data_IF_405196296025
#
_entry.id   IF_405196296025
#
_cell.length_a   1.000
_cell.length_b   1.000
_cell.length_c   1.000
_cell.angle_alpha   90.00
_cell.angle_beta   90.00
_cell.angle_gamma   90.00
#
_symmetry.space_group_name_H-M   'P 1'
#
loop_
_entity.id
_entity.type
_entity.pdbx_description
1 polymer ?
#
# COMPACT_ATOMS: atom_id res chain seq x y z
N UNK A 1 19.12 -4.87 -10.27
CA UNK A 1 18.14 -4.94 -9.32
C UNK A 1 16.73 -4.61 -10.00
N UNK A 2 15.35 -5.42 -9.65
CA UNK A 2 13.86 -5.54 -10.33
C UNK A 2 13.54 -4.40 -9.20
N UNK A 3 12.95 -3.54 -9.38
CA UNK A 3 12.08 -2.95 -8.84
C UNK A 3 10.05 -3.19 -8.88
N UNK A 4 9.68 -3.37 -7.87
CA UNK A 4 8.35 -3.14 -7.30
C UNK A 4 7.59 -1.59 -7.71
N UNK A 5 7.42 -1.08 -8.75
CA UNK A 5 7.18 0.57 -8.74
C UNK A 5 5.53 0.40 -9.30
N UNK A 6 4.49 -0.46 -8.44
CA UNK A 6 3.61 -0.32 -8.56
C UNK A 6 2.64 0.94 -8.38
N UNK A 7 3.09 1.79 -7.57
CA UNK A 7 2.56 3.06 -7.65
C UNK A 7 3.48 4.38 -7.96
N UNK A 8 4.35 3.83 -8.90
CA UNK A 8 4.59 5.38 -9.44
C UNK A 8 5.07 5.12 -10.64
N UNK A 9 4.04 4.94 -11.38
CA UNK A 9 3.50 4.85 -13.17
C UNK A 9 3.82 6.32 -13.72
N UNK A 10 3.33 7.13 -12.54
CA UNK A 10 3.39 9.08 -13.02
C UNK A 10 5.00 9.53 -12.53
N UNK A 11 5.73 9.39 -11.98
CA UNK A 11 6.89 9.41 -11.52
C UNK A 11 8.08 10.38 -12.46
N UNK A 12 8.07 9.64 -13.64
CA UNK A 12 8.57 10.16 -14.84
C UNK A 12 8.41 11.21 -15.48
N UNK A 13 6.95 11.71 -15.41
CA UNK A 13 6.41 12.42 -16.15
C UNK A 13 6.85 14.10 -16.42
N UNK A 14 7.13 14.35 -14.26
CA UNK A 14 7.23 15.58 -13.97
C UNK A 14 8.31 15.71 -13.25
N UNK A 15 9.36 17.27 -13.46
CA UNK A 15 10.56 17.05 -12.37
C UNK A 15 10.43 17.34 -10.80
N UNK A 16 9.28 17.82 -10.14
CA UNK A 16 9.26 18.09 -8.81
C UNK A 16 8.76 16.44 -8.39
N UNK A 17 8.49 15.22 -8.93
CA UNK A 17 8.22 13.61 -8.36
C UNK A 17 9.61 13.51 -8.00
N UNK A 18 9.46 12.16 -7.07
CA UNK A 18 10.57 11.47 -7.22
C UNK A 18 11.22 10.60 -8.25
N UNK A 19 12.29 10.56 -8.70
CA UNK A 19 12.98 10.05 -9.17
C UNK A 19 12.18 8.13 -9.66
N UNK A 20 12.00 8.03 -11.07
CA UNK A 20 11.45 6.15 -11.29
C UNK A 20 12.31 5.31 -11.21
N UNK A 21 12.23 4.44 -10.91
CA UNK A 21 13.47 3.08 -11.03
C UNK A 21 14.06 2.97 -11.92
N UNK A 22 13.59 3.20 -13.54
CA UNK A 22 14.33 2.82 -14.69
C UNK A 22 15.46 4.31 -14.58
N UNK A 23 14.90 5.30 -14.59
CA UNK A 23 16.15 6.53 -14.26
C UNK A 23 17.49 6.41 -13.35
N UNK A 24 17.02 5.69 -12.07
CA UNK A 24 17.79 5.48 -11.06
C UNK A 24 18.70 4.03 -11.75
N UNK A 25 18.51 3.31 -12.78
CA UNK A 25 19.81 2.33 -12.96
C UNK A 25 18.67 1.07 -12.76
N UNK A 26 17.32 0.92 -12.53
CA UNK A 26 17.11 -0.64 -12.44
C UNK A 26 17.27 -1.32 -13.61
N UNK A 27 17.59 -2.50 -13.37
CA UNK A 27 17.77 -3.22 -14.54
C UNK A 27 16.02 -4.05 -15.13
N UNK A 28 15.15 -3.72 -14.52
CA UNK A 28 13.61 -3.86 -15.04
C UNK A 28 12.80 -3.16 -13.79
N UNK A 29 11.49 -2.96 -14.26
CA UNK A 29 10.85 -1.83 -13.38
C UNK A 29 8.78 -2.80 -13.73
N UNK A 30 8.53 -3.05 -12.66
CA UNK A 30 7.12 -3.53 -13.02
C UNK A 30 6.28 -2.11 -12.39
N UNK A 31 5.40 -1.42 -13.16
CA UNK A 31 4.34 -0.39 -12.99
C UNK A 31 2.68 -0.63 -12.96
N UNK A 32 2.27 -0.71 -11.99
CA UNK A 32 0.89 -0.93 -12.15
C UNK A 32 0.09 0.48 -12.82
N UNK A 33 0.21 0.68 -14.11
CA UNK A 33 -0.62 2.16 -14.70
C UNK A 33 -2.02 2.28 -14.44
N UNK A 34 -2.39 1.01 -14.08
CA UNK A 34 -3.85 1.18 -13.89
C UNK A 34 -4.28 1.77 -12.23
N UNK A 35 -3.69 2.33 -11.27
CA UNK A 35 -3.31 2.83 -10.21
C UNK A 35 -3.15 4.34 -10.37
N UNK A 36 -1.99 5.18 -10.96
CA UNK A 36 -1.81 6.71 -11.08
C UNK A 36 -1.79 6.97 -12.25
N UNK A 37 -1.39 5.66 -13.73
CA UNK A 37 -1.48 6.17 -14.67
C UNK A 37 -2.59 6.65 -16.02
N UNK A 38 -3.61 5.92 -14.86
CA UNK A 38 -5.21 6.43 -15.49
C UNK A 38 -5.89 5.23 -16.44
N UNK A 39 -4.92 3.76 -16.99
CA UNK A 39 -5.51 2.97 -17.61
C UNK A 39 -6.22 1.94 -16.83
N UNK A 40 -7.00 1.10 -17.61
CA UNK A 40 -8.67 0.09 -16.77
C UNK A 40 -7.28 -0.86 -15.58
N UNK A 41 -8.11 -1.03 -15.02
CA UNK A 41 -7.96 -2.08 -13.93
C UNK A 41 -7.41 -3.45 -14.19
N UNK A 42 -6.09 -3.89 -14.03
CA UNK A 42 -5.46 -4.96 -14.66
C UNK A 42 -4.08 -5.09 -15.28
N UNK A 43 -4.42 -3.69 -15.62
CA UNK A 43 -2.97 -3.67 -16.79
C UNK A 43 -1.97 -2.90 -15.99
N UNK A 44 -0.60 -3.05 -16.15
CA UNK A 44 0.49 -2.95 -15.85
C UNK A 44 1.70 -2.88 -17.45
N UNK A 45 2.92 -2.55 -16.76
CA UNK A 45 3.83 -2.04 -17.68
C UNK A 45 4.59 -2.80 -17.43
N UNK A 46 5.98 -3.55 -18.55
CA UNK A 46 6.78 -3.98 -17.19
C UNK A 46 8.14 -3.39 -18.18
N UNK A 47 9.14 -2.56 -17.78
CA UNK A 47 9.84 -1.98 -17.96
C UNK A 47 11.18 -2.99 -18.14
N UNK A 48 12.52 -2.81 -19.12
CA UNK A 48 13.55 -3.48 -18.69
C UNK A 48 14.47 -2.54 -19.73
N UNK A 49 15.57 -2.94 -19.12
CA UNK A 49 16.85 -1.41 -19.25
C UNK A 49 18.36 -2.29 -19.25
N UNK A 50 18.83 -1.95 -19.62
CA UNK A 50 20.16 -2.77 -20.57
C UNK A 50 20.06 -3.95 -20.89
N UNK A 51 21.21 -4.80 -20.40
CA UNK A 51 21.11 -6.24 -21.09
C UNK A 51 21.72 -7.39 -20.04
N UNK A 52 21.25 -6.63 -18.41
CA UNK A 52 21.48 -8.09 -17.14
C UNK A 52 21.03 -8.67 -17.42
N UNK A 53 19.22 -8.28 -18.11
CA UNK A 53 18.09 -9.29 -17.93
C UNK A 53 17.73 -9.59 -19.71
N UNK A 54 18.04 -10.69 -19.68
CA UNK A 54 17.24 -11.07 -21.14
C UNK A 54 15.70 -11.13 -21.36
N UNK A 55 15.36 -10.30 -22.50
CA UNK A 55 14.02 -10.17 -22.84
C UNK A 55 13.45 -11.00 -23.35
N UNK A 56 14.14 -12.17 -24.22
CA UNK A 56 13.32 -13.48 -24.58
C UNK A 56 13.18 -14.49 -23.67
N UNK A 57 14.01 -14.65 -22.83
CA UNK A 57 13.80 -15.29 -20.96
C UNK A 57 12.11 -14.47 -20.23
N UNK A 58 12.43 -12.97 -20.48
CA UNK A 58 11.14 -12.53 -19.80
C UNK A 58 10.36 -13.07 -20.77
N UNK A 59 10.11 -12.77 -21.83
CA UNK A 59 9.17 -12.63 -22.64
C UNK A 59 8.63 -14.18 -22.60
N UNK A 60 9.59 -14.97 -22.74
CA UNK A 60 9.19 -16.95 -22.37
C UNK A 60 8.47 -17.15 -21.10
N UNK A 61 8.90 -16.51 -20.17
CA UNK A 61 7.99 -16.70 -18.58
C UNK A 61 6.96 -15.68 -18.51
N UNK A 62 6.50 -14.48 -19.29
CA UNK A 62 5.10 -14.12 -19.17
C UNK A 62 4.55 -15.08 -19.98
N UNK A 63 4.65 -15.70 -21.20
CA UNK A 63 3.73 -16.55 -21.56
C UNK A 63 3.10 -17.99 -21.19
N UNK A 64 3.93 -18.12 -19.70
CA UNK A 64 3.41 -19.01 -19.41
C UNK A 64 2.13 -18.57 -18.28
N UNK A 65 2.39 -17.01 -17.43
CA UNK A 65 1.40 -16.10 -16.55
C UNK A 65 0.34 -16.17 -17.48
N UNK A 66 0.49 -15.41 -18.59
CA UNK A 66 -0.34 -14.64 -19.24
C UNK A 66 -1.40 -15.57 -19.93
N UNK A 67 -2.80 -15.03 -20.15
CA UNK A 67 -3.42 -15.30 -21.23
C UNK A 67 -3.26 -15.23 -22.78
N UNK A 68 -3.22 -15.99 -23.30
CA UNK A 68 -3.40 -16.56 -24.51
C UNK A 68 -4.33 -15.99 -25.76
N UNK A 69 -5.18 -15.09 -24.81
CA UNK A 69 -6.40 -14.57 -25.68
C UNK A 69 -6.75 -12.95 -24.79
N UNK A 70 -5.50 -12.18 -24.68
CA UNK A 70 -5.65 -11.12 -23.60
C UNK A 70 -6.99 -10.14 -24.24
N UNK A 71 -7.60 -9.37 -23.20
CA UNK A 71 -8.54 -8.19 -23.72
C UNK A 71 -7.87 -7.33 -24.35
N UNK A 72 -8.53 -6.49 -25.90
CA UNK A 72 -8.15 -5.58 -26.47
C UNK A 72 -8.51 -4.70 -26.08
N UNK A 73 -9.70 -4.42 -25.29
CA UNK A 73 -9.99 -3.48 -24.55
C UNK A 73 -9.02 -3.10 -23.34
N UNK A 74 -8.47 -3.68 -22.60
CA UNK A 74 -7.24 -2.92 -21.69
C UNK A 74 -5.94 -3.19 -22.26
N UNK A 75 -5.49 -3.89 -23.44
CA UNK A 75 -4.46 -3.41 -24.35
C UNK A 75 -4.56 -2.00 -24.65
N UNK A 76 -5.80 -1.36 -25.47
CA UNK A 76 -6.19 -0.08 -25.69
C UNK A 76 -6.09 0.70 -24.70
N UNK A 77 -6.68 0.40 -23.74
CA UNK A 77 -6.45 1.82 -22.66
C UNK A 77 -5.21 1.73 -21.95
N UNK A 78 -4.63 0.82 -21.67
CA UNK A 78 -2.90 0.81 -21.95
C UNK A 78 -2.21 1.55 -22.62
N UNK A 79 -2.42 1.53 -24.56
CA UNK A 79 -1.41 2.24 -25.37
C UNK A 79 -2.57 3.69 -25.23
N UNK A 80 -3.60 3.69 -25.05
CA UNK A 80 -3.99 5.11 -24.85
C UNK A 80 -3.62 6.03 -23.69
N UNK A 81 -3.07 5.29 -21.94
CA UNK A 81 -2.84 5.73 -21.25
C UNK A 81 -1.17 6.11 -21.58
N UNK A 82 -0.36 5.32 -22.25
CA UNK A 82 0.61 5.31 -22.46
C UNK A 82 0.75 6.98 -23.41
N UNK A 83 -0.06 6.98 -24.17
CA UNK A 83 0.38 8.30 -24.86
C UNK A 83 -0.19 9.51 -24.63
N UNK A 84 -0.91 9.22 -24.24
CA UNK A 84 -2.01 10.27 -22.81
C UNK A 84 -0.19 10.81 -21.81
N UNK A 85 -0.06 10.06 -21.29
CA UNK A 85 1.51 10.60 -20.18
C UNK A 85 2.22 11.17 -21.07
N UNK A 86 2.48 10.53 -22.24
CA UNK A 86 4.02 10.68 -23.46
C UNK A 86 3.88 12.25 -23.37
N UNK A 87 2.32 12.41 -23.60
CA UNK A 87 2.06 13.75 -24.83
C UNK A 87 1.56 15.27 -23.89
N UNK A 88 1.14 14.52 -22.71
CA UNK A 88 0.23 15.14 -21.71
C UNK A 88 0.95 15.19 -20.26
N UNK A 89 1.81 13.87 -19.96
CA UNK A 89 1.66 14.12 -18.21
C UNK A 89 2.21 15.06 -18.03
N UNK A 90 3.29 15.90 -18.37
CA UNK A 90 3.71 16.88 -17.38
C UNK A 90 2.59 17.98 -16.79
N UNK A 91 1.99 17.88 -18.07
CA UNK A 91 0.74 20.03 -17.90
C UNK A 91 -0.53 18.74 -16.78
N UNK A 92 -0.68 17.80 -16.83
CA UNK A 92 -1.63 16.76 -16.36
C UNK A 92 -1.44 16.96 -14.79
N UNK A 93 0.20 16.42 -14.48
CA UNK A 93 0.75 16.08 -13.36
C UNK A 93 1.24 17.92 -12.45
N UNK A 94 1.29 18.76 -13.18
CA UNK A 94 1.07 20.24 -12.80
C UNK A 94 0.33 20.62 -12.03
N UNK A 95 -0.94 20.51 -12.96
CA UNK A 95 -2.10 20.25 -12.52
C UNK A 95 -2.48 19.66 -11.18
N UNK A 96 -2.35 18.49 -11.19
CA UNK A 96 -2.42 17.47 -9.83
C UNK A 96 -1.48 18.12 -8.64
N UNK A 97 0.06 18.35 -8.78
CA UNK A 97 0.55 19.02 -7.81
C UNK A 97 0.13 20.40 -7.37
N UNK A 98 -0.23 21.46 -8.06
CA UNK A 98 -1.12 22.73 -7.77
C UNK A 98 -2.53 22.13 -6.73
N UNK A 99 -3.20 21.29 -7.53
CA UNK A 99 -5.11 20.74 -6.66
C UNK A 99 -4.21 20.15 -5.53
N UNK A 100 -2.95 19.46 -5.20
CA UNK A 100 -2.70 18.80 -3.60
C UNK A 100 -1.79 19.81 -2.70
N UNK A 101 -1.08 20.62 -3.53
CA UNK A 101 -0.19 21.89 -2.82
C UNK A 101 -1.46 22.69 -1.64
N UNK A 102 -2.25 23.22 -3.08
CA UNK A 102 -3.63 23.80 -2.54
C UNK A 102 -4.35 23.32 -1.24
N UNK A 103 -4.26 22.04 -1.56
CA UNK A 103 -4.99 21.06 -0.62
C UNK A 103 -4.17 21.12 1.19
N UNK A 104 -3.27 20.61 1.20
CA UNK A 104 -2.15 20.68 1.62
C UNK A 104 -2.10 21.69 2.65
N UNK A 105 -2.40 23.04 1.79
CA UNK A 105 -2.34 24.51 2.78
C UNK A 105 -3.43 24.70 3.56
N UNK A 106 -4.61 24.15 2.92
CA UNK A 106 -5.80 24.31 3.31
C UNK A 106 -5.48 23.24 4.52
N UNK A 107 -5.77 22.32 4.52
CA UNK A 107 -5.89 21.17 5.58
C UNK A 107 -4.51 21.07 6.95
N UNK A 108 -3.42 22.42 6.61
CA UNK A 108 -2.67 22.57 7.59
C UNK A 108 -2.83 23.11 8.52
N UNK A 109 -3.91 24.08 8.19
CA UNK A 109 -4.39 25.20 9.02
C UNK A 109 -5.80 24.55 9.81
N UNK A 110 -5.51 23.33 10.13
CA UNK A 110 -7.36 22.56 10.61
C UNK A 110 -6.51 21.87 11.80
N UNK A 111 -7.13 22.51 12.99
CA UNK A 111 -6.14 22.13 14.03
C UNK A 111 -6.96 19.81 14.22
N UNK A 112 -5.96 19.21 14.73
CA UNK A 112 -6.04 18.13 14.72
C UNK A 112 -5.31 16.92 13.45
N UNK A 113 -5.53 18.06 12.69
CA UNK A 113 -4.73 17.33 11.58
C UNK A 113 -3.20 17.83 11.60
N UNK A 114 -2.58 16.66 11.12
CA UNK A 114 -1.10 16.48 10.80
C UNK A 114 -0.79 16.07 9.21
N UNK A 115 -0.27 16.93 8.45
CA UNK A 115 0.40 16.61 7.17
C UNK A 115 1.92 15.76 6.82
N UNK A 116 2.24 15.03 6.80
CA UNK A 116 3.33 14.22 6.61
C UNK A 116 4.59 14.97 5.65
N UNK A 117 5.47 15.52 6.16
CA UNK A 117 6.33 16.81 5.21
C UNK A 117 7.68 15.96 5.34
N UNK A 118 8.85 16.38 4.57
CA UNK A 118 9.93 16.23 4.25
C UNK A 118 10.94 15.88 5.50
N UNK A 119 10.39 16.59 6.83
CA UNK A 119 10.95 17.16 8.05
C UNK A 119 10.44 15.41 8.61
N UNK A 120 9.68 15.16 8.50
CA UNK A 120 9.05 13.75 8.97
C UNK A 120 10.13 12.64 8.37
N UNK A 121 10.71 12.74 7.49
CA UNK A 121 11.57 11.52 6.73
C UNK A 121 12.70 11.16 7.63
N UNK A 122 12.91 9.85 8.06
CA UNK A 122 14.21 9.47 8.44
C UNK A 122 15.16 9.95 7.83
N UNK A 123 16.77 10.23 7.90
CA UNK A 123 17.95 10.43 7.18
C UNK A 123 18.57 9.48 6.73
N UNK A 124 18.33 9.83 5.41
CA UNK A 124 18.96 9.17 4.09
C UNK A 124 18.55 9.93 3.04
N UNK A 125 18.37 9.07 1.66
CA UNK A 125 18.02 9.11 0.39
C UNK A 125 16.42 8.83 0.17
N UNK A 126 15.54 9.68 1.20
CA UNK A 126 14.20 9.66 0.96
C UNK A 126 13.89 10.60 0.32
N UNK A 127 12.45 10.96 -0.41
CA UNK A 127 11.77 11.53 -1.47
C UNK A 127 10.12 11.73 -0.86
N UNK A 128 9.58 12.71 -0.69
CA UNK A 128 7.76 12.57 -0.55
C UNK A 128 7.31 13.12 -2.29
N UNK A 129 6.57 11.82 -2.34
CA UNK A 129 5.28 12.10 -3.65
C UNK A 129 4.31 13.26 -3.28
N UNK A 130 4.71 14.74 -3.27
CA UNK A 130 3.58 15.55 -2.93
C UNK A 130 2.54 15.18 -3.43
N UNK A 131 2.28 14.33 -4.49
CA UNK A 131 0.75 13.58 -4.81
C UNK A 131 0.36 12.81 -3.60
N UNK A 132 0.61 12.67 -3.38
CA UNK A 132 0.60 11.56 -1.69
C UNK A 132 0.05 11.96 -0.74
N UNK A 133 -0.82 12.77 -0.11
CA UNK A 133 -1.49 13.32 0.88
C UNK A 133 -1.67 12.42 2.10
N UNK A 134 -0.94 11.87 3.17
CA UNK A 134 -0.65 11.38 3.94
C UNK A 134 -0.54 12.23 4.88
N UNK A 135 -2.22 11.78 5.72
CA UNK A 135 -2.77 13.01 6.78
C UNK A 135 -3.05 12.42 7.67
N UNK A 136 -2.42 13.05 8.97
CA UNK A 136 -2.38 12.19 10.38
C UNK A 136 -3.76 12.49 11.05
N UNK A 137 -4.46 11.72 11.71
CA UNK A 137 -5.97 12.58 12.09
C UNK A 137 -6.02 12.08 13.55
N UNK A 138 -4.78 11.70 14.47
CA UNK A 138 -4.73 11.24 15.86
C UNK A 138 -4.99 12.19 16.52
N UNK A 139 -4.99 14.15 16.31
CA UNK A 139 -5.74 14.82 16.85
C UNK A 139 -7.08 15.05 16.84
N UNK A 140 -7.88 13.97 16.22
CA UNK A 140 -9.20 14.01 16.36
C UNK A 140 -9.84 13.37 17.53
N UNK A 141 -9.07 12.19 17.56
CA UNK A 141 -9.47 11.59 18.44
C UNK A 141 -9.84 10.04 18.09
N UNK A 142 -9.80 10.18 16.48
CA UNK A 142 -10.58 8.86 15.74
C UNK A 142 -9.52 8.17 15.31
N UNK A 143 -9.54 7.01 14.83
CA UNK A 143 -8.70 5.98 14.35
C UNK A 143 -9.04 6.76 12.90
N UNK A 144 -7.81 6.14 11.52
CA UNK A 144 -7.95 6.73 10.41
C UNK A 144 -8.67 5.37 9.95
N UNK A 145 -8.98 4.74 9.90
CA UNK A 145 -10.28 3.69 9.89
C UNK A 145 -11.84 4.82 10.15
N UNK A 146 -12.00 4.84 11.10
CA UNK A 146 -12.98 5.74 11.46
C UNK A 146 -13.26 7.02 10.84
N UNK A 147 -12.11 7.41 10.44
CA UNK A 147 -12.20 8.79 9.38
C UNK A 147 -12.47 8.62 8.07
N UNK A 148 -11.99 7.63 7.36
CA UNK A 148 -12.60 6.94 6.02
C UNK A 148 -13.90 6.72 5.89
N UNK A 149 -14.40 5.67 7.06
CA UNK A 149 -15.74 5.01 7.00
C UNK A 149 -16.98 6.39 7.21
N UNK A 150 -16.22 7.61 7.83
CA UNK A 150 -17.17 8.59 8.16
C UNK A 150 -17.18 9.35 6.40
N UNK A 151 -16.06 9.56 5.94
CA UNK A 151 -15.82 10.42 4.89
C UNK A 151 -16.49 9.69 3.57
N UNK A 152 -16.57 8.40 3.57
CA UNK A 152 -16.78 7.41 2.67
C UNK A 152 -18.62 7.71 2.98
N UNK A 153 -19.51 7.31 4.12
CA UNK A 153 -20.44 7.63 5.15
C UNK A 153 -21.51 8.68 4.63
N UNK A 154 -20.60 9.27 5.09
CA UNK A 154 -21.35 10.96 5.23
C UNK A 154 -21.34 12.28 3.93
N UNK A 155 -19.83 12.06 3.24
CA UNK A 155 -19.35 12.65 2.13
C UNK A 155 -19.39 12.33 0.99
N UNK A 156 -19.06 10.87 0.66
CA UNK A 156 -19.15 10.13 -0.37
C UNK A 156 -17.63 10.52 -1.04
N UNK A 157 -16.32 10.44 -0.12
CA UNK A 157 -15.65 10.58 0.10
C UNK A 157 -14.58 9.18 0.10
N UNK A 158 -14.00 8.61 -1.12
CA UNK A 158 -12.98 7.56 -0.54
C UNK A 158 -11.43 7.92 -0.74
N UNK A 159 -10.69 7.43 0.69
CA UNK A 159 -9.35 7.83 0.88
C UNK A 159 -8.78 6.11 0.18
N UNK A 160 -7.41 6.22 -0.64
CA UNK A 160 -7.06 5.31 -0.95
C UNK A 160 -6.77 4.16 0.27
N UNK A 161 -6.24 4.45 1.23
CA UNK A 161 -5.41 3.46 2.43
C UNK A 161 -6.17 4.36 4.50
N UNK A 162 -6.44 3.87 4.66
CA UNK A 162 -6.13 4.18 6.31
C UNK A 162 -5.44 3.07 7.15
N UNK A 163 -4.58 3.52 8.19
CA UNK A 163 -4.29 3.17 9.13
C UNK A 163 -5.05 3.46 10.57
N UNK A 164 -4.60 2.85 11.69
CA UNK A 164 -4.32 3.15 13.08
C UNK A 164 -4.62 4.73 13.18
N UNK A 165 -4.10 5.57 12.28
CA UNK A 165 -3.86 7.14 12.60
C UNK A 165 -3.93 8.18 11.52
N UNK A 166 -3.39 7.60 10.54
CA UNK A 166 -3.56 8.13 9.43
C UNK A 166 -4.73 7.44 8.40
N UNK A 167 -4.93 9.05 7.18
CA UNK A 167 -5.61 8.50 5.93
C UNK A 167 -4.78 8.62 4.92
N UNK A 168 -5.07 8.29 4.05
CA UNK A 168 -4.13 8.42 2.33
C UNK A 168 -5.08 8.93 1.66
N UNK A 169 -4.57 10.36 0.77
CA UNK A 169 -5.35 10.53 -0.23
C UNK A 169 -4.58 10.55 -1.71
N UNK A 170 -4.67 10.02 -2.92
CA UNK A 170 -3.90 10.72 -3.74
C UNK A 170 -4.84 11.84 -4.94
N UNK A 171 -4.21 12.31 -5.21
CA UNK A 171 -3.99 13.88 -6.14
C UNK A 171 -3.64 13.50 -7.43
N UNK A 172 -4.76 12.45 -8.22
CA UNK A 172 -4.14 12.03 -9.88
C UNK A 172 -3.98 12.58 -10.54
N UNK A 173 -3.97 12.11 -12.08
CA UNK A 173 -3.83 13.05 -13.03
C UNK A 173 -5.79 13.52 -13.35
N UNK A 174 -6.50 12.57 -12.68
CA UNK A 174 -7.89 13.14 -13.33
C UNK A 174 -8.35 13.43 -11.88
N UNK A 175 -7.79 13.78 -10.54
CA UNK A 175 -8.33 14.94 -9.85
C UNK A 175 -8.91 16.06 -10.44
N UNK A 176 -9.91 16.73 -9.63
CA UNK A 176 -10.50 18.20 -9.91
C UNK A 176 -10.67 19.45 -8.95
N UNK A 177 -10.62 20.19 -9.07
CA UNK A 177 -10.70 20.95 -8.40
C UNK A 177 -11.76 20.71 -6.80
N UNK A 178 -13.43 20.38 -7.32
CA UNK A 178 -14.34 19.62 -7.08
C UNK A 178 -13.55 18.39 -5.80
N UNK A 179 -13.38 17.90 -6.33
CA UNK A 179 -12.85 16.33 -5.38
C UNK A 179 -11.56 17.03 -4.39
N UNK A 180 -11.41 18.06 -4.62
CA UNK A 180 -10.19 18.83 -3.58
C UNK A 180 -11.07 19.44 -2.49
N UNK A 181 -11.68 19.93 -3.06
CA UNK A 181 -12.83 20.86 -1.65
C UNK A 181 -13.53 20.24 -1.34
N UNK A 182 -14.40 19.01 -1.79
CA UNK A 182 -14.93 17.63 -1.20
C UNK A 182 -14.69 17.28 0.28
N UNK A 183 -12.88 16.82 0.14
CA UNK A 183 -12.22 16.00 0.89
C UNK A 183 -11.46 17.39 1.80
N UNK A 184 -11.37 18.72 1.43
CA UNK A 184 -10.93 19.96 2.22
C UNK A 184 -12.51 20.02 3.44
N UNK A 185 -13.44 20.56 2.88
CA UNK A 185 -14.32 20.61 3.96
C UNK A 185 -15.27 19.40 4.49
N UNK A 186 -14.72 18.40 3.97
CA UNK A 186 -15.16 17.26 4.80
C UNK A 186 -14.70 16.88 5.95
N UNK A 187 -12.82 17.35 5.83
CA UNK A 187 -11.93 16.67 7.33
C UNK A 187 -12.53 18.31 7.51
N UNK A 188 -12.50 19.49 7.40
CA UNK A 188 -12.75 20.48 8.29
C UNK A 188 -14.50 20.41 9.11
N UNK A 189 -14.96 19.28 8.84
CA UNK A 189 -16.12 19.59 9.19
C UNK A 189 -15.82 18.10 10.31
N UNK A 190 -15.11 17.49 10.00
CA UNK A 190 -15.29 16.03 10.68
C UNK A 190 -13.79 17.21 12.29
N UNK A 191 -12.97 17.10 11.88
CA UNK A 191 -11.75 18.56 12.72
C UNK A 191 -12.82 19.55 13.82
N UNK A 192 -14.23 19.83 13.41
CA UNK A 192 -14.93 20.45 13.78
C UNK A 192 -15.69 19.66 14.93
N UNK A 193 -16.41 18.59 14.34
CA UNK A 193 -17.13 18.03 15.85
C UNK A 193 -16.81 16.87 15.99
N UNK A 194 -15.38 16.33 15.88
CA UNK A 194 -14.92 15.17 16.53
C UNK A 194 -14.04 15.46 17.17
N UNK A 195 -14.01 15.06 18.69
CA UNK A 195 -12.86 15.57 19.73
C UNK A 195 -13.14 14.08 20.86
N UNK A 196 -12.26 13.03 20.27
CA UNK A 196 -12.82 11.61 21.03
C UNK A 196 -11.37 12.11 21.71
N UNK A 197 -10.94 10.74 22.96
CA UNK A 197 -9.69 10.99 23.89
C UNK A 197 -9.25 9.66 23.02
N UNK A 198 -7.41 10.42 23.05
CA UNK A 198 -6.61 9.75 22.16
C UNK A 198 -6.91 7.90 22.29
N UNK A 199 -6.65 6.96 21.53
CA UNK A 199 -7.25 5.47 21.78
C UNK A 199 -5.65 5.34 21.62
N UNK A 200 -5.17 3.91 22.50
CA UNK A 200 -4.02 3.53 22.62
C UNK A 200 -3.56 2.98 21.34
N UNK A 201 -1.99 3.47 21.37
CA UNK A 201 -1.74 2.62 19.73
C UNK A 201 -1.52 1.31 19.71
N UNK A 202 -1.80 1.07 18.29
CA UNK A 202 -1.52 -0.27 17.87
C UNK A 202 -0.37 -0.67 18.21
N UNK A 203 -0.87 -2.29 18.52
CA UNK A 203 0.73 -2.94 18.67
C UNK A 203 1.56 -3.09 17.35
N UNK A 204 2.72 -2.76 17.63
CA UNK A 204 3.88 -3.67 16.59
C UNK A 204 4.14 -4.46 16.42
N UNK A 205 4.33 -5.03 14.77
CA UNK A 205 4.79 -6.33 14.52
C UNK A 205 6.00 -6.63 15.26
N UNK A 206 6.97 -7.70 15.71
CA UNK A 206 7.67 -8.09 15.77
C UNK A 206 8.87 -7.73 14.17
N UNK A 207 9.87 -7.43 14.69
CA UNK A 207 10.84 -6.65 13.19
C UNK A 207 11.99 -7.86 12.78
N UNK A 208 11.98 -9.03 13.95
CA UNK A 208 12.85 -10.21 13.97
C UNK A 208 12.37 -11.39 13.48
N UNK A 209 12.50 -11.77 12.27
CA UNK A 209 11.53 -12.89 11.45
C UNK A 209 12.86 -13.93 11.55
N UNK A 210 12.77 -15.03 11.77
CA UNK A 210 13.53 -16.51 11.74
C UNK A 210 13.17 -17.70 10.61
N UNK A 211 13.85 -17.26 9.33
CA UNK A 211 13.50 -17.97 8.34
C UNK A 211 14.39 -19.31 8.73
N UNK A 212 13.33 -20.80 8.81
CA UNK A 212 13.35 -22.16 9.13
C UNK A 212 13.62 -22.86 7.83
N UNK A 213 12.87 -22.83 6.90
CA UNK A 213 12.13 -23.39 5.74
C UNK A 213 12.10 -22.35 4.21
N UNK A 214 12.25 -22.62 3.33
CA UNK A 214 11.69 -21.79 2.43
C UNK A 214 10.30 -21.81 1.99
N UNK A 215 9.51 -20.59 1.66
CA UNK A 215 8.14 -20.81 1.80
C UNK A 215 8.13 -21.02 0.71
N UNK A 216 8.10 -21.98 -0.09
CA UNK A 216 7.60 -22.87 -1.49
C UNK A 216 7.56 -24.27 -0.83
N UNK A 217 8.73 -24.21 -0.22
CA UNK A 217 9.46 -25.97 0.83
C UNK A 217 8.11 -26.12 2.02
N UNK A 218 7.62 -24.57 2.58
CA UNK A 218 6.61 -24.61 3.74
C UNK A 218 5.13 -24.88 3.11
N UNK A 219 4.85 -24.42 1.80
CA UNK A 219 3.66 -24.44 1.32
C UNK A 219 3.06 -25.75 0.83
N UNK A 220 4.17 -26.49 -0.03
CA UNK A 220 4.11 -27.81 -0.53
C UNK A 220 4.44 -29.46 1.03
N UNK A 221 4.50 -28.57 1.76
CA UNK A 221 4.62 -29.50 2.93
C UNK A 221 3.53 -29.98 3.75
N UNK A 222 3.31 -30.98 4.40
CA UNK A 222 2.21 -31.25 4.97
C UNK A 222 2.37 -30.80 6.39
N UNK A 223 0.83 -30.32 6.62
CA UNK A 223 0.61 -29.11 7.48
C UNK A 223 -0.90 -29.44 8.45
N UNK A 224 -0.55 -28.97 9.90
CA UNK A 224 -1.58 -29.11 10.63
C UNK A 224 -1.82 -28.30 11.21
N UNK A 225 -2.95 -28.18 12.35
CA UNK A 225 -3.32 -26.95 13.25
C UNK A 225 -2.83 -27.12 14.48
N UNK A 226 -2.61 -26.64 15.23
CA UNK A 226 -2.57 -26.30 16.39
C UNK A 226 -2.77 -24.91 17.06
N UNK A 227 -2.96 -25.11 18.46
CA UNK A 227 -3.55 -23.93 18.89
C UNK A 227 -2.24 -23.00 19.26
N UNK A 228 -2.95 -21.26 18.75
CA UNK A 228 -1.94 -20.72 18.57
C UNK A 228 -0.51 -20.63 19.85
N UNK A 229 -1.30 -20.56 20.93
CA UNK A 229 -0.76 -20.57 22.12
C UNK A 229 0.72 -21.85 22.59
N UNK A 230 0.39 -22.86 21.47
CA UNK A 230 1.16 -24.15 21.56
C UNK A 230 2.30 -24.26 20.08
N UNK A 231 2.67 -23.12 19.70
CA UNK A 231 2.87 -23.01 18.28
C UNK A 231 4.10 -22.39 18.20
N UNK A 232 4.91 -22.21 19.25
CA UNK A 232 6.03 -21.57 19.64
C UNK A 232 7.53 -23.08 19.27
N UNK A 233 8.10 -22.18 18.62
CA UNK A 233 9.41 -22.93 17.65
C UNK A 233 8.59 -23.81 16.81
N UNK A 234 7.09 -23.79 16.36
CA UNK A 234 7.03 -24.86 15.06
C UNK A 234 7.19 -23.52 13.55
N UNK A 235 7.17 -24.57 12.89
CA UNK A 235 7.15 -23.87 11.15
C UNK A 235 6.07 -23.25 10.92
N UNK A 236 5.75 -21.61 10.76
CA UNK A 236 4.36 -21.59 9.81
C UNK A 236 4.19 -22.54 8.51
N UNK A 237 3.13 -22.50 8.17
CA UNK A 237 2.61 -23.11 6.78
C UNK A 237 1.83 -22.55 6.21
N UNK A 238 1.12 -20.87 7.01
CA UNK A 238 0.20 -19.76 6.69
C UNK A 238 1.37 -18.74 6.49
N UNK A 239 0.53 -17.42 5.73
CA UNK A 239 0.54 -16.46 5.53
C UNK A 239 -0.54 -15.52 7.04
N UNK A 240 0.50 -15.00 7.97
CA UNK A 240 -0.81 -13.69 8.19
C UNK A 240 -0.43 -12.55 8.22
N UNK A 241 -0.83 -11.63 7.76
CA UNK A 241 -0.90 -10.45 7.80
C UNK A 241 -2.29 -9.39 9.11
N UNK A 242 -1.76 -8.57 8.81
CA UNK A 242 -2.18 -7.87 9.88
C UNK A 242 -2.52 -6.63 9.46
N UNK A 243 -4.19 -6.18 9.83
CA UNK A 243 -4.72 -4.82 9.00
C UNK A 243 -4.83 -4.12 10.26
N UNK A 244 -4.21 -2.88 10.55
CA UNK A 244 -3.50 -2.02 9.56
C UNK A 244 -1.77 -2.62 9.46
N UNK A 245 -1.09 -2.82 8.99
CA UNK A 245 -0.69 -1.75 8.00
C UNK A 245 -0.92 -2.79 6.97
N UNK A 246 -0.96 -4.07 7.06
CA UNK A 246 -1.51 -4.75 5.87
C UNK A 246 -0.08 -5.23 5.47
N UNK A 247 0.42 -5.78 6.01
CA UNK A 247 1.72 -6.57 6.09
C UNK A 247 1.72 -7.81 6.78
N UNK A 248 2.34 -8.53 6.25
CA UNK A 248 2.48 -10.03 6.92
C UNK A 248 3.67 -10.15 8.30
N UNK A 249 2.39 -10.31 9.15
CA UNK A 249 3.52 -10.31 10.34
C UNK A 249 4.43 -11.62 10.05
N UNK A 250 3.92 -12.85 9.46
CA UNK A 250 4.19 -13.87 9.57
C UNK A 250 4.05 -14.29 8.17
N UNK A 251 5.13 -15.46 7.55
CA UNK A 251 5.40 -16.03 6.15
C UNK A 251 5.75 -17.52 6.30
N UNK A 252 4.87 -18.27 5.74
CA UNK A 252 5.50 -19.90 5.45
C UNK A 252 6.84 -20.04 5.73
N UNK A 253 7.24 -21.09 6.44
CA UNK A 253 8.76 -21.36 6.98
C UNK A 253 9.55 -20.43 7.48
N UNK A 254 8.69 -19.26 8.35
CA UNK A 254 9.38 -18.84 9.18
C UNK A 254 8.96 -19.49 10.61
N UNK A 255 9.63 -19.54 11.98
CA UNK A 255 9.34 -19.82 13.06
C UNK A 255 8.31 -18.99 13.98
N UNK A 256 7.62 -19.50 14.26
CA UNK A 256 6.77 -18.74 15.42
C UNK A 256 7.01 -18.68 16.86
N UNK A 257 7.35 -17.53 17.06
CA UNK A 257 8.29 -17.24 17.90
C UNK A 257 7.08 -16.51 19.21
N UNK A 258 7.48 -16.72 20.15
CA UNK A 258 6.55 -16.65 21.27
C UNK A 258 6.69 -14.62 21.22
N UNK A 259 7.40 -14.20 20.81
CA UNK A 259 7.19 -12.35 20.20
C UNK A 259 5.94 -12.34 19.21
N UNK A 260 6.08 -13.13 18.35
CA UNK A 260 4.87 -13.39 17.39
C UNK A 260 3.54 -14.27 17.97
N UNK A 261 3.50 -14.95 18.59
CA UNK A 261 2.55 -15.52 19.60
C UNK A 261 1.63 -14.08 20.11
N UNK A 262 2.35 -13.69 21.06
CA UNK A 262 2.33 -12.54 22.02
C UNK A 262 1.44 -11.33 21.28
N UNK A 263 2.24 -11.00 19.87
CA UNK A 263 2.12 -9.76 18.87
C UNK A 263 0.52 -10.31 18.32
N UNK A 264 0.25 -11.21 17.66
CA UNK A 264 -1.19 -12.24 17.01
C UNK A 264 -2.25 -12.25 18.54
N UNK A 265 -1.80 -12.49 19.31
CA UNK A 265 -2.58 -12.52 21.18
C UNK A 265 -3.19 -11.32 20.90
N UNK A 266 -2.61 -10.16 20.94
CA UNK A 266 -3.10 -8.73 21.30
C UNK A 266 -3.73 -8.29 20.16
N UNK A 267 -3.69 -9.08 18.75
CA UNK A 267 -4.40 -8.94 17.32
C UNK A 267 -5.87 -9.20 17.33
N UNK A 268 -5.46 -10.92 18.04
CA UNK A 268 -6.96 -11.06 18.57
C UNK A 268 -7.65 -10.49 19.57
N UNK A 269 -7.24 -10.33 20.41
CA UNK A 269 -8.08 -9.57 21.61
C UNK A 269 -8.60 -8.03 21.33
N UNK A 270 -7.86 -7.87 20.34
CA UNK A 270 -8.30 -6.23 19.47
C UNK A 270 -9.42 -6.13 18.71
N UNK A 271 -9.52 -7.38 17.80
CA UNK A 271 -10.44 -7.99 17.33
C UNK A 271 -9.83 -7.25 15.35
N UNK A 272 -8.30 -7.01 15.71
CA UNK A 272 -7.90 -6.54 14.34
C UNK A 272 -7.97 -7.32 13.01
N UNK A 273 -8.40 -7.13 11.80
CA UNK A 273 -8.65 -8.26 10.71
C UNK A 273 -7.26 -8.59 10.43
N UNK A 274 -7.09 -9.79 10.21
CA UNK A 274 -6.70 -10.01 9.43
C UNK A 274 -6.57 -11.02 7.93
N UNK A 275 -5.80 -11.05 7.10
CA UNK A 275 -5.61 -11.64 5.80
C UNK A 275 -4.81 -12.70 5.67
N UNK A 276 -4.80 -14.17 5.16
CA UNK A 276 -4.38 -15.00 4.92
C UNK A 276 -4.07 -16.30 6.00
N UNK A 277 -4.59 -16.38 7.56
CA UNK A 277 -4.79 -17.29 8.53
C UNK A 277 -6.11 -17.98 8.21
N UNK A 278 -5.85 -19.56 7.94
CA UNK A 278 -6.27 -20.13 7.55
C UNK A 278 -8.02 -20.27 8.94
N UNK A 279 -7.34 -20.20 9.72
CA UNK A 279 -8.33 -19.67 11.10
C UNK A 279 -8.19 -18.23 11.47
N UNK A 280 -9.48 -17.40 10.61
CA UNK A 280 -9.43 -15.96 11.03
C UNK A 280 -9.59 -15.39 12.51
N UNK A 281 -9.80 -16.22 13.17
CA UNK A 281 -10.20 -16.05 14.98
C UNK A 281 -8.93 -16.31 15.78
N UNK A 282 -7.59 -16.24 14.92
CA UNK A 282 -6.26 -16.38 14.86
C UNK A 282 -6.18 -17.77 16.74
N UNK A 283 -7.38 -18.15 16.90
CA UNK A 283 -7.36 -19.53 17.79
C UNK A 283 -6.01 -20.24 17.34
N UNK A 284 -6.36 -21.14 16.39
CA UNK A 284 -5.45 -21.82 15.66
C UNK A 284 -4.39 -21.10 14.64
N UNK A 285 -3.13 -21.96 14.23
CA UNK A 285 -2.39 -21.34 13.42
C UNK A 285 -2.25 -23.02 12.58
N UNK A 286 -1.55 -22.35 11.34
CA UNK A 286 -1.32 -23.55 10.42
C UNK A 286 0.15 -24.01 10.38
N UNK A 287 0.56 -24.91 11.08
CA UNK A 287 2.47 -25.29 10.97
C UNK A 287 2.43 -26.30 10.14
N UNK A 288 3.93 -26.52 9.80
CA UNK A 288 4.60 -27.57 8.72
C UNK A 288 4.14 -29.10 9.99
N UNK A 289 4.45 -29.76 9.54
CA UNK A 289 4.42 -31.34 10.33
C UNK A 289 5.76 -31.83 10.07
N UNK A 290 5.99 -32.41 11.17
CA UNK A 290 7.36 -33.63 10.85
C UNK A 290 7.16 -35.06 10.54
#
# INVERSE_FOLDING_TARGET
MLVDEAHGAHLRFHPDLPEDAMSLGAAGCVQSTHKLGGSLTQTSLLHLKGGLVDAGRVAAALRLLETTSPSYILMASLDLTRRQLALRGRELLERALELGEGLRRELSRLQGLRLLSLADLPEGNYSLDPTRLVISVRGLGLTGYQVRDLLAARYRVYVEMADASHVVAFITIGATARDCRMLGEALEDLAAREKNPLRAPLPEAPVVFRKLMKPREAWFSRAGRIALAQAAGRISAETVAVYPPGIPALYPGEEITPEIIDYLTIVRDLGLPCQGPSDPSLKTVKVVLE
#
